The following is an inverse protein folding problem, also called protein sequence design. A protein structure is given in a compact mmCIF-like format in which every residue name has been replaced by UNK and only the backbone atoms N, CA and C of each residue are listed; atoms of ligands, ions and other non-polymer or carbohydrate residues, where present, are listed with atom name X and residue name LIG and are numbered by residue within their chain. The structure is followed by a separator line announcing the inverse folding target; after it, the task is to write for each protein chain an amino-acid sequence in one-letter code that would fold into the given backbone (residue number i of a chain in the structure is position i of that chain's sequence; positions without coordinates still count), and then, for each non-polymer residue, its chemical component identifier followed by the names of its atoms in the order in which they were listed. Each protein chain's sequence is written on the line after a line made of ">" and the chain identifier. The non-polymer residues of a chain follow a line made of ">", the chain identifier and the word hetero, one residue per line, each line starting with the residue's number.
data_IF_892147427771
#
_entry.id   IF_892147427771
#
_cell.length_a   1.000
_cell.length_b   1.000
_cell.length_c   1.000
_cell.angle_alpha   90.00
_cell.angle_beta   90.00
_cell.angle_gamma   90.00
#
_symmetry.space_group_name_H-M   'P 1'
#
loop_
_entity.id
_entity.type
_entity.pdbx_description
1 polymer ?
#
# COMPACT_ATOMS: atom_id res chain seq x y z
N UNK A 1 -5.61 9.13 -17.64
CA UNK A 1 -4.41 8.02 -17.30
C UNK A 1 -5.38 6.89 -17.10
N UNK A 2 -4.53 5.64 -16.66
CA UNK A 2 -5.43 4.02 -16.36
C UNK A 2 -4.87 3.69 -15.63
N UNK A 3 -5.45 3.16 -14.88
CA UNK A 3 -5.09 1.84 -13.17
C UNK A 3 -4.59 0.56 -14.27
N UNK A 4 -3.52 0.16 -13.89
CA UNK A 4 -3.19 -1.58 -14.08
C UNK A 4 -2.71 -1.87 -13.35
N UNK A 5 -2.58 -3.00 -13.54
CA UNK A 5 -1.69 -4.15 -12.07
C UNK A 5 -0.42 -3.77 -12.86
N UNK A 6 0.69 -4.12 -11.46
CA UNK A 6 2.26 -4.38 -11.47
C UNK A 6 2.33 -5.43 -12.46
N UNK A 7 3.49 -5.67 -13.28
CA UNK A 7 4.23 -6.42 -13.24
C UNK A 7 5.51 -7.41 -12.93
N UNK A 8 5.56 -8.67 -12.52
CA UNK A 8 6.33 -9.43 -12.08
C UNK A 8 7.94 -8.26 -12.24
N UNK A 9 7.98 -7.77 -13.02
CA UNK A 9 10.06 -7.38 -12.98
C UNK A 9 9.43 -5.82 -12.60
N UNK A 10 8.55 -5.30 -12.54
CA UNK A 10 8.82 -4.06 -11.73
C UNK A 10 8.51 -4.61 -10.35
N UNK A 11 7.51 -5.22 -10.03
CA UNK A 11 8.05 -5.66 -8.26
C UNK A 11 9.34 -6.83 -7.88
N UNK A 12 9.89 -7.37 -8.87
CA UNK A 12 11.32 -7.71 -8.59
C UNK A 12 12.42 -6.22 -8.82
N UNK A 13 12.12 -5.41 -9.46
CA UNK A 13 12.72 -4.14 -9.42
C UNK A 13 12.58 -3.08 -8.12
N UNK A 14 11.19 -3.68 -7.47
CA UNK A 14 11.14 -2.62 -6.27
C UNK A 14 11.15 -3.48 -5.33
N UNK A 15 11.88 -4.92 -5.19
CA UNK A 15 12.50 -5.68 -4.05
C UNK A 15 13.30 -4.73 -2.98
N UNK A 16 13.95 -3.61 -3.59
CA UNK A 16 14.51 -3.42 -2.94
C UNK A 16 14.42 -2.29 -1.45
N UNK A 17 13.21 -1.40 -1.79
CA UNK A 17 12.23 -0.64 -1.57
C UNK A 17 11.07 -1.43 -0.20
N UNK A 18 10.64 -2.78 -0.75
CA UNK A 18 10.19 -3.92 0.08
C UNK A 18 10.80 -4.48 0.93
N UNK A 19 12.19 -4.07 1.54
CA UNK A 19 12.72 -4.64 2.50
C UNK A 19 12.62 -4.35 3.95
N UNK A 20 12.96 -5.29 4.87
CA UNK A 20 12.60 -4.58 6.67
C UNK A 20 13.66 -3.71 6.65
N UNK A 21 13.20 -2.40 7.32
CA UNK A 21 13.96 -1.25 7.84
C UNK A 21 13.77 -0.95 8.84
N UNK A 22 14.91 -0.11 9.63
CA UNK A 22 14.63 0.42 10.76
C UNK A 22 13.92 1.69 10.59
N UNK A 23 13.57 2.43 11.09
CA UNK A 23 12.32 3.35 11.68
C UNK A 23 12.46 3.93 12.94
N UNK A 24 12.15 4.89 13.21
CA UNK A 24 11.74 5.82 14.43
C UNK A 24 10.10 6.00 14.49
N UNK A 25 9.72 5.50 15.77
CA UNK A 25 8.19 5.65 15.78
C UNK A 25 8.05 6.48 16.62
N UNK A 26 7.45 7.82 17.04
CA UNK A 26 7.37 8.21 18.14
C UNK A 26 9.26 8.26 18.76
N UNK A 27 9.83 8.58 18.48
CA UNK A 27 11.11 7.83 18.88
C UNK A 27 11.72 6.97 19.81
N UNK A 28 11.10 6.04 19.36
CA UNK A 28 11.20 4.13 19.56
C UNK A 28 11.83 3.62 18.13
N UNK A 29 12.94 2.90 18.49
CA UNK A 29 13.42 2.04 17.06
C UNK A 29 12.15 1.17 16.92
N UNK A 30 11.64 1.11 15.78
CA UNK A 30 10.80 -0.16 14.89
C UNK A 30 11.00 -0.22 13.73
N UNK A 31 10.69 -2.14 13.59
CA UNK A 31 11.26 -2.37 12.32
C UNK A 31 10.03 -2.74 11.30
N UNK A 32 10.02 -2.20 10.15
CA UNK A 32 8.76 -1.72 9.21
C UNK A 32 9.19 -2.89 7.89
N UNK A 33 8.63 -3.65 7.38
CA UNK A 33 8.27 -4.06 5.95
C UNK A 33 7.54 -3.54 5.25
N UNK A 34 7.56 -2.38 4.06
CA UNK A 34 6.95 -1.79 3.45
C UNK A 34 6.32 -2.41 2.49
N UNK A 35 5.20 -2.44 2.03
CA UNK A 35 4.09 -3.56 1.23
C UNK A 35 3.85 -2.87 0.29
N UNK A 36 4.00 -3.54 -0.92
CA UNK A 36 4.00 -2.96 -2.28
C UNK A 36 2.36 -3.40 -2.74
N UNK A 37 1.40 -2.46 -3.39
CA UNK A 37 -0.01 -2.80 -3.73
C UNK A 37 0.25 -2.96 -4.92
N UNK A 38 -0.93 -3.58 -5.73
CA UNK A 38 -0.61 -4.39 -6.87
C UNK A 38 -0.84 -3.47 -8.05
N UNK A 39 -1.54 -2.43 -7.96
CA UNK A 39 -2.48 -1.46 -7.90
C UNK A 39 -1.70 -0.33 -8.77
N UNK A 40 -1.50 -0.08 -10.10
CA UNK A 40 -0.50 0.98 -10.95
C UNK A 40 -1.75 2.42 -10.97
N UNK A 41 -1.20 3.60 -10.64
CA UNK A 41 -2.17 4.86 -11.25
C UNK A 41 -1.14 5.46 -12.14
N UNK A 42 -1.56 5.67 -13.63
CA UNK A 42 -0.33 5.86 -14.57
C UNK A 42 0.55 5.45 -15.50
N UNK A 43 1.55 6.05 -15.92
CA UNK A 43 2.49 5.08 -15.88
C UNK A 43 3.50 5.07 -15.28
N UNK A 44 3.19 4.61 -13.51
CA UNK A 44 4.59 3.86 -12.65
C UNK A 44 5.62 3.96 -12.63
N UNK A 45 5.95 5.70 -13.50
CA UNK A 45 7.17 5.42 -13.29
C UNK A 45 7.58 6.43 -11.77
N UNK A 46 6.99 6.71 -10.79
CA UNK A 46 7.06 7.00 -9.85
C UNK A 46 6.83 6.55 -8.54
N UNK A 47 7.55 6.22 -7.30
CA UNK A 47 7.23 5.62 -6.15
C UNK A 47 6.53 6.47 -4.89
N UNK A 48 5.69 6.35 -4.46
CA UNK A 48 4.95 6.80 -3.40
C UNK A 48 5.02 6.08 -2.35
N UNK A 49 5.35 6.80 -0.96
CA UNK A 49 5.12 6.19 0.32
C UNK A 49 3.28 6.42 0.57
N UNK A 50 2.83 5.81 1.26
CA UNK A 50 1.47 6.02 1.88
C UNK A 50 0.90 5.59 2.87
N UNK A 51 0.69 5.87 3.92
CA UNK A 51 0.84 5.67 5.21
C UNK A 51 -0.58 6.50 5.65
N UNK A 52 -1.54 5.60 6.56
CA UNK A 52 -2.56 5.92 7.53
C UNK A 52 -2.41 6.24 8.81
N UNK A 53 -2.60 6.66 9.43
CA UNK A 53 -2.20 7.57 10.79
C UNK A 53 -2.47 5.99 11.59
N UNK A 54 -3.52 5.23 11.76
CA UNK A 54 -3.65 4.13 12.15
C UNK A 54 -3.07 3.00 11.69
N UNK A 55 -2.18 2.96 10.92
CA UNK A 55 -1.51 2.04 10.52
C UNK A 55 -0.44 1.85 10.65
N UNK A 56 0.37 3.36 11.52
CA UNK A 56 1.66 3.68 11.80
C UNK A 56 2.17 2.31 12.43
N UNK A 57 3.61 2.09 12.83
CA UNK A 57 4.51 2.89 11.41
C UNK A 57 4.87 1.96 10.51
N UNK A 58 3.57 1.33 10.54
CA UNK A 58 3.59 0.64 8.59
C UNK A 58 3.39 1.62 7.60
N UNK A 59 3.18 1.09 6.53
CA UNK A 59 3.04 1.84 5.03
C UNK A 59 2.93 1.12 3.79
N UNK A 60 2.00 1.54 2.88
CA UNK A 60 2.33 0.98 1.26
C UNK A 60 2.73 2.09 0.52
N UNK A 61 3.71 1.16 -0.56
CA UNK A 61 4.13 1.32 -1.82
C UNK A 61 2.94 1.40 -2.98
N UNK A 62 3.16 2.42 -3.13
CA UNK A 62 2.14 2.71 -4.35
C UNK A 62 3.21 3.34 -5.78
N UNK A 63 2.80 2.62 -6.48
CA UNK A 63 3.53 2.68 -8.47
C UNK A 63 2.71 3.82 -8.90
N UNK A 64 2.71 5.37 -8.93
CA UNK A 64 2.45 6.38 -9.25
C UNK A 64 2.97 7.41 -10.83
N UNK A 65 2.27 7.95 -11.39
CA UNK A 65 2.09 8.77 -12.96
C UNK A 65 3.87 9.78 -12.55
N UNK A 66 4.96 9.71 -13.12
CA UNK A 66 5.86 10.68 -13.32
C UNK A 66 5.60 11.89 -13.08
N UNK A 67 4.50 12.37 -13.48
CA UNK A 67 3.77 14.10 -13.22
C UNK A 67 2.93 13.93 -12.29
N UNK A 68 3.00 12.71 -11.12
CA UNK A 68 2.30 12.86 -9.84
C UNK A 68 3.16 13.71 -8.80
N UNK A 69 2.39 15.34 -8.94
CA UNK A 69 3.14 16.22 -7.30
C UNK A 69 2.95 15.79 -6.23
N UNK A 70 3.77 14.83 -6.20
CA UNK A 70 4.37 14.47 -5.05
C UNK A 70 5.54 15.51 -4.11
N UNK A 71 4.68 16.31 -3.62
CA UNK A 71 5.58 17.50 -2.33
C UNK A 71 4.84 17.94 -1.33
N UNK A 72 5.19 18.04 -0.12
CA UNK A 72 4.49 17.57 1.45
C UNK A 72 4.16 19.48 1.46
N UNK A 73 4.54 20.21 0.40
CA UNK A 73 3.87 21.57 0.42
C UNK A 73 2.78 22.11 -0.14
N UNK A 74 2.09 20.98 -0.98
CA UNK A 74 1.24 21.60 -2.00
C UNK A 74 0.45 20.09 -2.38
N UNK A 75 -0.76 20.08 -1.06
CA UNK A 75 -1.54 19.00 -1.28
C UNK A 75 -2.59 19.06 -2.20
N UNK A 76 -3.08 20.56 -2.53
CA UNK A 76 -4.31 20.54 -3.12
C UNK A 76 -3.48 20.59 -4.68
N UNK A 77 -2.61 20.69 -5.16
CA UNK A 77 -1.71 20.18 -6.60
C UNK A 77 -1.89 18.49 -6.50
N UNK A 78 -1.96 17.60 -5.22
CA UNK A 78 -2.07 16.15 -5.43
C UNK A 78 -3.40 15.87 -5.83
N UNK A 79 -4.44 16.91 -5.34
CA UNK A 79 -5.72 16.61 -4.86
C UNK A 79 -6.44 16.41 -6.17
N UNK A 80 -5.52 18.07 -7.07
CA UNK A 80 -6.22 18.24 -8.55
C UNK A 80 -5.88 16.77 -9.71
N UNK A 81 -4.70 16.83 -9.45
CA UNK A 81 -4.39 15.96 -10.59
C UNK A 81 -4.77 14.37 -10.30
N UNK A 82 -4.82 13.93 -8.94
CA UNK A 82 -5.95 12.65 -8.88
C UNK A 82 -7.41 12.67 -9.27
N UNK A 83 -7.81 13.99 -8.99
CA UNK A 83 -9.55 13.96 -8.86
C UNK A 83 -9.35 13.60 -10.62
N UNK A 84 -8.40 14.68 -11.54
CA UNK A 84 -8.67 14.81 -13.33
C UNK A 84 -8.43 14.02 -13.60
N UNK A 85 -7.68 12.94 -12.84
CA UNK A 85 -7.08 11.67 -13.87
C UNK A 85 -7.51 10.12 -13.56
N UNK A 86 -7.80 9.85 -11.89
CA UNK A 86 -8.04 8.48 -11.30
C UNK A 86 -9.56 8.64 -10.25
N UNK A 87 -9.74 9.76 -10.10
CA UNK A 87 -10.78 9.97 -8.67
C UNK A 87 -10.24 11.15 -7.25
N UNK A 88 -11.37 11.17 -6.70
CA UNK A 88 -11.10 11.53 -5.43
C UNK A 88 -9.67 11.05 -4.12
N UNK A 89 -8.77 12.05 -4.06
CA UNK A 89 -7.82 11.53 -3.34
C UNK A 89 -8.27 11.81 -1.87
N UNK A 90 -7.45 10.43 -0.64
CA UNK A 90 -6.93 9.90 -1.17
C UNK A 90 -7.85 8.26 -1.13
N UNK A 91 -8.98 8.60 -1.35
CA UNK A 91 -10.04 7.47 -1.40
C UNK A 91 -9.98 6.59 -2.51
N UNK A 92 -9.28 6.62 -3.84
CA UNK A 92 -8.87 5.72 -5.07
C UNK A 92 -7.97 4.89 -4.32
N UNK A 93 -7.02 5.30 -3.67
CA UNK A 93 -5.37 4.52 -3.20
C UNK A 93 -6.40 3.60 -2.31
N UNK A 94 -7.29 3.71 -0.86
CA UNK A 94 -7.84 3.12 0.01
C UNK A 94 -8.40 2.39 -0.60
N UNK A 95 -9.56 2.30 -1.51
CA UNK A 95 -10.31 1.33 -2.17
C UNK A 95 -9.34 0.26 -2.60
N UNK A 96 -7.84 0.91 -3.62
CA UNK A 96 -7.13 -0.12 -3.98
C UNK A 96 -6.45 -1.09 -3.16
N UNK A 97 -6.01 -0.64 -2.07
CA UNK A 97 -5.19 -0.80 -0.65
C UNK A 97 -6.50 -1.79 -0.21
N UNK A 98 -7.87 -1.54 -0.11
CA UNK A 98 -8.97 -2.54 0.42
C UNK A 98 -9.25 -3.73 -0.51
N UNK A 99 -9.31 -3.29 -1.81
CA UNK A 99 -9.29 -4.13 -2.86
C UNK A 99 -8.47 -5.68 -2.81
N UNK A 100 -7.39 -5.21 -1.95
CA UNK A 100 -5.98 -6.26 -1.97
C UNK A 100 -6.26 -6.78 -0.24
N UNK A 101 -6.25 -6.10 0.49
CA UNK A 101 -5.65 -6.29 1.73
C UNK A 101 -7.27 -5.92 2.81
N UNK A 102 -8.01 -5.59 2.42
CA UNK A 102 -9.51 -5.20 2.73
C UNK A 102 -9.28 -3.93 4.04
N UNK A 103 -10.43 -3.67 4.59
CA UNK A 103 -11.23 -2.81 5.55
C UNK A 103 -10.90 -3.03 6.82
N UNK A 104 -10.49 -2.79 7.65
CA UNK A 104 -10.04 -3.25 9.13
C UNK A 104 -11.23 -3.00 9.97
N UNK A 105 -12.23 -1.82 9.38
CA UNK A 105 -14.04 -1.57 9.98
C UNK A 105 -14.42 -2.41 9.32
N UNK A 106 -14.68 -2.92 8.68
CA UNK A 106 -15.54 -4.26 7.99
C UNK A 106 -15.50 -5.73 8.99
N UNK A 107 -14.43 -6.07 9.26
CA UNK A 107 -13.31 -7.22 10.27
C UNK A 107 -14.17 -6.36 11.62
N UNK A 108 -14.42 -5.22 11.54
CA UNK A 108 -15.04 -5.37 13.24
C UNK A 108 -16.25 -5.42 13.45
N UNK A 109 -16.99 -4.30 12.71
CA UNK A 109 -18.59 -4.65 12.48
C UNK A 109 -19.20 -5.55 12.02
N UNK A 110 -18.70 -6.64 11.72
CA UNK A 110 -19.63 -7.98 11.00
C UNK A 110 -20.36 -7.82 10.00
N UNK A 111 -20.43 -6.56 9.43
CA UNK A 111 -21.09 -6.33 8.25
C UNK A 111 -20.49 -7.53 7.02
N UNK A 112 -20.74 -8.48 7.28
CA UNK A 112 -20.79 -9.23 5.87
C UNK A 112 -21.75 -8.66 4.73
N UNK A 113 -20.69 -8.26 3.90
CA UNK A 113 -20.99 -8.94 2.34
C UNK A 113 -21.71 -10.23 2.78
N UNK A 114 -22.86 -10.46 2.34
CA UNK A 114 -23.82 -11.27 2.28
C UNK A 114 -23.32 -12.03 1.00
N UNK A 115 -22.70 -13.31 0.96
CA UNK A 115 -21.70 -14.19 -0.35
C UNK A 115 -20.50 -14.19 -0.05
N UNK A 116 -19.88 -14.19 0.90
CA UNK A 116 -18.37 -15.09 0.67
C UNK A 116 -17.76 -15.69 1.48
N UNK A 117 -19.00 -16.79 1.71
CA UNK A 117 -18.73 -18.02 2.35
C UNK A 117 -17.39 -18.68 2.09
N UNK A 118 -16.08 -18.05 1.73
CA UNK A 118 -14.66 -18.20 1.38
C UNK A 118 -13.71 -17.76 1.81
N UNK A 119 -14.01 -16.63 3.12
CA UNK A 119 -12.98 -15.92 3.82
C UNK A 119 -12.80 -16.64 5.59
N UNK A 120 -11.55 -17.65 5.64
CA UNK A 120 -11.96 -18.41 6.59
C UNK A 120 -11.23 -17.84 8.36
N UNK A 121 -11.17 -16.32 7.82
CA UNK A 121 -10.94 -15.46 9.05
C UNK A 121 -12.20 -14.59 10.03
N UNK A 122 -13.39 -15.29 9.50
CA UNK A 122 -14.83 -15.01 10.16
C UNK A 122 -15.04 -14.62 11.95
N UNK A 123 -13.56 -15.13 12.35
CA UNK A 123 -13.75 -15.06 14.06
C UNK A 123 -12.27 -14.22 14.60
N UNK A 124 -11.88 -13.10 14.80
CA UNK A 124 -11.69 -12.78 16.42
C UNK A 124 -11.54 -11.23 16.58
N UNK A 125 -12.44 -11.10 17.16
CA UNK A 125 -12.87 -9.88 18.47
C UNK A 125 -11.53 -9.77 19.19
N UNK A 126 -11.14 -8.78 19.49
CA UNK A 126 -9.95 -7.90 20.51
C UNK A 126 -8.24 -9.12 20.25
N UNK A 127 -7.65 -8.42 19.90
CA UNK A 127 -6.35 -8.13 20.45
C UNK A 127 -5.20 -9.57 20.23
N UNK A 128 -5.55 -10.41 19.86
CA UNK A 128 -4.88 -12.02 20.35
C UNK A 128 -4.47 -12.22 18.98
N UNK A 129 -3.29 -12.74 18.70
CA UNK A 129 -2.40 -13.66 17.95
C UNK A 129 -3.09 -14.59 16.83
N UNK A 130 -3.01 -14.87 15.79
CA UNK A 130 -3.72 -15.41 14.59
C UNK A 130 -3.24 -16.78 15.13
N UNK A 131 -4.26 -17.26 15.95
CA UNK A 131 -3.26 -18.96 16.55
C UNK A 131 -4.28 -20.14 16.13
N UNK A 132 -5.43 -19.73 15.20
CA UNK A 132 -6.14 -21.04 14.61
C UNK A 132 -5.87 -20.95 13.28
N UNK A 133 -4.76 -20.49 12.39
CA UNK A 133 -4.64 -21.15 11.16
C UNK A 133 -4.15 -22.04 11.36
N UNK A 134 -4.66 -23.44 11.07
CA UNK A 134 -3.61 -24.41 11.47
C UNK A 134 -2.90 -24.54 9.23
N UNK A 135 -1.58 -24.65 9.40
CA UNK A 135 -0.32 -24.69 8.86
C UNK A 135 -0.69 -24.73 7.20
N UNK A 136 -2.10 -24.61 6.91
CA UNK A 136 -2.56 -25.07 5.35
C UNK A 136 -3.59 -23.87 4.39
N UNK A 137 -3.90 -23.10 5.45
CA UNK A 137 -4.85 -21.84 4.61
C UNK A 137 -3.92 -20.67 4.54
N UNK A 138 -3.30 -20.55 3.44
CA UNK A 138 -2.35 -19.19 3.57
C UNK A 138 -3.47 -17.79 3.57
N UNK A 139 -3.96 -17.34 4.83
CA UNK A 139 -4.33 -16.37 5.36
C UNK A 139 -3.73 -14.85 4.85
N UNK A 140 -4.51 -14.41 3.50
CA UNK A 140 -3.60 -13.32 2.45
C UNK A 140 -4.04 -12.10 3.40
N UNK A 141 -5.35 -11.95 4.74
CA UNK A 141 -4.91 -10.93 5.73
C UNK A 141 -3.80 -11.22 6.53
N UNK A 142 -2.94 -11.96 7.25
CA UNK A 142 -1.91 -12.38 8.27
C UNK A 142 -0.41 -11.86 7.68
N UNK A 143 -0.74 -11.20 6.63
CA UNK A 143 1.14 -10.42 5.85
C UNK A 143 1.09 -9.01 6.15
N UNK A 144 0.04 -8.69 6.15
CA UNK A 144 -0.04 -6.72 6.26
C UNK A 144 -1.39 -6.54 6.68
N UNK A 145 -1.47 -5.37 7.83
CA UNK A 145 -3.03 -5.04 8.45
C UNK A 145 -3.36 -4.33 7.18
N UNK A 146 -4.95 -5.12 7.76
CA UNK A 146 -5.67 -4.06 6.54
C UNK A 146 -5.95 -2.77 6.71
N UNK A 147 -6.68 -1.85 5.93
CA UNK A 147 -6.69 -0.39 6.04
C UNK A 147 -7.56 -0.05 6.71
N UNK A 148 -6.93 1.07 7.80
CA UNK A 148 -8.19 1.44 8.81
C UNK A 148 -7.70 3.07 7.91
N UNK A 149 -9.27 2.89 7.55
CA UNK A 149 -9.55 4.64 6.43
C UNK A 149 -10.09 5.21 7.39
N UNK A 150 -10.66 5.05 8.95
CA UNK A 150 -11.20 6.65 9.66
C UNK A 150 -9.84 7.59 10.49
N UNK A 151 -8.98 7.59 9.46
CA UNK A 151 -8.06 7.99 9.88
C UNK A 151 -7.03 9.12 8.97
N UNK A 152 -6.78 10.09 9.29
CA UNK A 152 -5.60 10.79 8.38
C UNK A 152 -4.51 10.18 7.61
N UNK A 153 -4.35 10.40 6.16
CA UNK A 153 -3.17 9.74 6.19
C UNK A 153 -2.12 10.36 5.69
N UNK A 154 -0.88 10.21 5.63
CA UNK A 154 0.30 11.13 4.90
C UNK A 154 1.24 10.42 3.95
N UNK A 155 1.62 10.99 2.78
CA UNK A 155 2.34 10.26 2.04
C UNK A 155 3.99 11.26 1.55
N UNK A 156 4.62 10.65 0.94
CA UNK A 156 5.59 11.47 0.29
C UNK A 156 6.51 10.06 -0.98
N UNK A 157 7.16 11.19 -1.22
CA UNK A 157 7.79 10.33 -2.83
C UNK A 157 8.96 9.69 -1.87
N UNK A 158 8.80 8.31 -2.22
CA UNK A 158 9.47 7.02 -2.08
C UNK A 158 10.77 6.81 -3.09
N UNK A 159 10.59 7.45 -4.25
CA UNK A 159 11.48 7.07 -5.21
C UNK A 159 10.90 8.37 -6.81
N UNK A 160 11.92 9.19 -6.66
CA UNK A 160 11.80 9.54 -8.26
C UNK A 160 11.98 8.78 -9.51
N UNK A 161 10.79 9.21 -10.48
CA UNK A 161 11.61 8.77 -11.72
C UNK A 161 12.94 9.00 -12.18
N UNK A 162 13.39 9.79 -11.52
CA UNK A 162 15.07 9.34 -11.82
C UNK A 162 15.98 8.18 -11.17
N UNK A 163 15.85 8.00 -9.96
CA UNK A 163 16.11 6.98 -9.34
C UNK A 163 15.33 6.12 -9.97
N UNK A 164 14.00 5.59 -10.09
CA UNK A 164 13.66 4.20 -10.70
C UNK A 164 14.25 4.26 -11.82
N UNK A 165 14.12 4.95 -12.47
CA UNK A 165 15.26 4.88 -14.42
C UNK A 165 16.47 4.11 -13.71
N UNK A 166 17.13 4.40 -13.05
CA UNK A 166 18.52 4.03 -12.24
C UNK A 166 18.43 2.70 -11.94
N UNK A 167 17.42 2.34 -10.89
CA UNK A 167 17.33 0.73 -10.32
C UNK A 167 16.82 0.25 -11.60
N UNK A 168 15.90 0.48 -12.59
CA UNK A 168 15.81 -0.60 -14.25
C UNK A 168 16.99 -0.40 -14.71
N UNK A 169 17.24 0.83 -15.28
CA UNK A 169 18.98 0.59 -16.47
C UNK A 169 19.98 -0.66 -15.82
N UNK A 170 20.35 -0.71 -13.94
CA UNK A 170 21.66 -1.22 -13.81
C UNK A 170 20.65 -3.13 -13.49
N UNK A 171 19.75 -3.14 -13.84
CA UNK A 171 19.02 -4.34 -14.12
C UNK A 171 19.55 -5.17 -15.23
N UNK A 172 18.96 -4.28 -16.43
CA UNK A 172 19.71 -4.63 -17.50
C UNK A 172 20.88 -4.90 -18.01
N UNK A 173 21.89 -3.98 -17.52
CA UNK A 173 22.92 -4.72 -17.36
C UNK A 173 23.89 -5.85 -17.03
N UNK A 174 22.73 -6.58 -15.82
CA UNK A 174 23.00 -7.69 -14.98
C UNK A 174 23.16 -9.14 -15.30
N UNK A 175 22.04 -9.15 -16.63
CA UNK A 175 21.54 -9.88 -17.21
C UNK A 175 22.33 -10.12 -18.75
#
# INVERSE_FOLDING_TARGET
>A
MNERKITDKEIELLRPYTKKRKVLHWGKPSMVTPCLINTVFGNGKQLMGFQTLNNRPKYYLVLVDSKTPIDNNNDDALDEFFEKHFGIFPDVIYQAIEEEYGNANDIENGYDHENNNNSPCRKFNKGADCCQCDKEYDCKWTKWPALNCDCGCSWWQEASTKELKKCFQKHKERK
#
